data_IF_616639003539
#
_entry.id   IF_616639003539
#
_cell.length_a   1.000
_cell.length_b   1.000
_cell.length_c   1.000
_cell.angle_alpha   90.00
_cell.angle_beta   90.00
_cell.angle_gamma   90.00
#
_symmetry.space_group_name_H-M   'P 1'
#
loop_
_entity.id
_entity.type
_entity.pdbx_description
1 polymer ?
#
# COMPACT_ATOMS: atom_id res chain seq x y z
N UNK A 1 52.12 4.08 -12.84
CA UNK A 1 51.79 4.25 -11.31
C UNK A 1 50.77 5.11 -12.01
N UNK A 2 50.39 6.25 -12.26
CA UNK A 2 49.02 6.94 -12.50
C UNK A 2 47.82 6.04 -13.16
N UNK A 3 48.59 5.61 -14.64
CA UNK A 3 47.52 4.61 -15.53
C UNK A 3 46.94 3.10 -14.78
N UNK A 4 47.62 2.88 -13.74
CA UNK A 4 47.13 1.36 -12.99
C UNK A 4 46.33 1.97 -11.82
N UNK A 5 46.34 3.20 -10.99
CA UNK A 5 45.16 3.65 -10.35
C UNK A 5 44.23 4.15 -11.27
N UNK A 6 44.40 4.92 -12.19
CA UNK A 6 43.11 5.13 -12.75
C UNK A 6 42.49 4.26 -13.33
N UNK A 7 42.80 2.98 -13.81
CA UNK A 7 42.02 1.74 -14.39
C UNK A 7 41.80 0.83 -12.83
N UNK A 8 42.44 1.35 -11.63
CA UNK A 8 41.80 0.54 -10.70
C UNK A 8 40.62 1.58 -10.12
N UNK A 9 40.16 2.75 -10.38
CA UNK A 9 39.05 3.55 -10.09
C UNK A 9 37.67 3.51 -11.08
N UNK A 10 38.39 3.03 -12.19
CA UNK A 10 37.01 2.72 -13.42
C UNK A 10 36.80 1.18 -12.91
N UNK A 11 38.02 0.21 -12.41
CA UNK A 11 37.90 -0.73 -11.53
C UNK A 11 36.70 -1.14 -10.64
N UNK A 12 36.65 0.29 -9.43
CA UNK A 12 35.44 -0.06 -8.82
C UNK A 12 33.80 -0.02 -9.84
N UNK A 13 33.74 -0.99 -10.13
CA UNK A 13 32.24 -1.17 -11.01
C UNK A 13 31.33 -1.57 -9.48
N UNK A 14 30.27 -0.23 -9.85
CA UNK A 14 29.45 0.10 -9.09
C UNK A 14 29.14 -1.58 -9.09
N UNK A 15 28.62 -1.83 -7.60
CA UNK A 15 27.90 -3.65 -7.56
C UNK A 15 26.47 -3.30 -7.77
N UNK A 16 26.28 -3.54 -8.64
CA UNK A 16 24.52 -4.02 -9.25
C UNK A 16 23.46 -3.92 -8.06
N UNK A 17 22.47 -3.33 -8.05
CA UNK A 17 20.90 -3.25 -7.25
C UNK A 17 20.45 -3.98 -7.72
N UNK A 18 20.59 -5.60 -7.17
CA UNK A 18 19.41 -6.47 -6.79
C UNK A 18 18.28 -6.28 -6.40
N UNK A 19 17.21 -6.36 -7.06
CA UNK A 19 15.80 -6.57 -6.50
C UNK A 19 15.29 -7.68 -6.74
N UNK A 20 15.37 -8.60 -5.31
CA UNK A 20 14.60 -9.85 -5.46
C UNK A 20 13.01 -9.84 -5.61
N UNK A 21 12.40 -9.84 -6.46
CA UNK A 21 10.67 -10.06 -6.67
C UNK A 21 10.19 -11.24 -5.99
N UNK A 22 10.26 -11.55 -4.59
CA UNK A 22 9.19 -12.52 -3.83
C UNK A 22 7.36 -12.73 -4.11
N UNK A 23 6.96 -13.53 -4.86
CA UNK A 23 6.22 -13.10 -5.24
C UNK A 23 4.86 -14.33 -5.04
N UNK A 24 3.78 -14.41 -4.10
CA UNK A 24 2.76 -16.24 -3.75
C UNK A 24 2.03 -16.04 -4.99
N UNK A 25 1.90 -15.18 -6.53
CA UNK A 25 1.50 -15.19 -7.24
C UNK A 25 2.09 -16.56 -8.37
N UNK A 26 1.78 -17.37 -9.30
CA UNK A 26 2.77 -17.95 -10.02
C UNK A 26 3.20 -17.56 -11.08
N UNK A 27 2.98 -16.23 -11.66
CA UNK A 27 3.92 -15.53 -12.23
C UNK A 27 3.99 -14.11 -11.70
N UNK A 28 5.18 -13.62 -10.96
CA UNK A 28 5.50 -12.28 -10.79
C UNK A 28 4.54 -10.98 -11.27
N UNK A 29 4.34 -10.04 -10.31
CA UNK A 29 3.60 -9.09 -10.97
C UNK A 29 4.15 -7.95 -12.02
N UNK A 30 4.14 -7.70 -13.29
CA UNK A 30 4.90 -6.93 -14.52
C UNK A 30 5.11 -5.69 -13.88
N UNK A 31 3.99 -5.06 -12.99
CA UNK A 31 3.82 -3.84 -12.45
C UNK A 31 4.80 -3.42 -11.64
N UNK A 32 5.35 -4.40 -10.78
CA UNK A 32 5.82 -3.98 -9.67
C UNK A 32 7.31 -4.38 -10.23
N UNK A 33 7.50 -5.35 -10.98
CA UNK A 33 8.70 -5.36 -12.29
C UNK A 33 9.11 -3.78 -12.89
N UNK A 34 8.40 -3.50 -13.05
CA UNK A 34 8.34 -1.80 -13.73
C UNK A 34 9.27 -0.63 -12.93
N UNK A 35 8.14 -0.72 -11.56
CA UNK A 35 8.25 -0.12 -10.62
C UNK A 35 9.27 -0.24 -9.92
N UNK A 36 10.33 -1.46 -10.08
CA UNK A 36 11.76 -1.73 -9.39
C UNK A 36 12.40 -1.70 -10.36
N UNK A 37 12.77 -0.99 -11.26
CA UNK A 37 13.42 -0.24 -12.44
C UNK A 37 13.52 1.24 -12.24
N UNK A 38 12.37 1.58 -12.17
CA UNK A 38 12.16 2.93 -12.13
C UNK A 38 12.90 3.37 -10.69
N UNK A 39 12.29 2.76 -9.50
CA UNK A 39 13.08 2.53 -7.89
C UNK A 39 14.45 2.87 -7.75
N UNK A 40 14.98 2.32 -9.20
CA UNK A 40 16.86 2.35 -9.18
C UNK A 40 17.19 1.01 -9.13
N UNK A 41 16.74 -0.08 -9.25
CA UNK A 41 16.88 -1.36 -9.22
C UNK A 41 18.27 -1.80 -10.52
N UNK A 42 18.83 -2.03 -10.97
CA UNK A 42 19.75 -2.64 -11.57
C UNK A 42 19.16 -4.15 -12.61
N UNK A 43 18.74 -4.84 -11.60
CA UNK A 43 17.73 -5.96 -12.01
C UNK A 43 16.99 -6.46 -11.15
N UNK A 44 15.69 -6.59 -11.51
CA UNK A 44 15.07 -7.09 -10.93
C UNK A 44 14.93 -8.62 -11.62
N UNK A 45 14.87 -9.25 -10.45
CA UNK A 45 14.73 -11.24 -10.23
C UNK A 45 13.30 -11.74 -9.69
N UNK A 46 12.30 -11.97 -10.68
CA UNK A 46 11.37 -12.63 -10.39
C UNK A 46 11.13 -13.77 -9.66
N UNK A 47 10.56 -14.45 -8.61
CA UNK A 47 10.43 -15.98 -8.26
C UNK A 47 9.02 -16.00 -8.08
N UNK A 48 7.93 -16.94 -8.44
CA UNK A 48 6.71 -16.58 -8.26
C UNK A 48 6.16 -18.37 -7.47
N UNK A 49 5.22 -18.52 -7.20
CA UNK A 49 4.63 -19.41 -6.40
C UNK A 49 5.36 -19.47 -4.91
N UNK A 50 5.56 -18.48 -4.20
CA UNK A 50 6.80 -18.49 -2.71
C UNK A 50 6.19 -18.72 -1.58
N UNK A 51 6.45 -19.36 -0.90
CA UNK A 51 5.55 -19.81 0.42
C UNK A 51 6.58 -19.93 1.73
N UNK A 52 6.25 -19.47 2.45
CA UNK A 52 7.43 -19.71 3.59
C UNK A 52 8.15 -21.26 3.42
N UNK A 53 7.49 -22.61 3.31
CA UNK A 53 8.19 -23.40 2.79
C UNK A 53 8.79 -23.65 1.97
N UNK A 54 9.50 -22.77 0.85
CA UNK A 54 9.92 -23.23 0.04
C UNK A 54 11.16 -21.90 -0.68
N UNK A 55 11.25 -20.42 0.49
CA UNK A 55 11.90 -19.68 0.32
C UNK A 55 13.26 -19.88 0.44
N UNK A 56 13.47 -20.08 1.69
CA UNK A 56 14.84 -20.48 2.87
C UNK A 56 16.36 -20.19 2.03
N UNK A 57 16.25 -21.30 1.07
CA UNK A 57 17.13 -21.15 -0.21
C UNK A 57 17.75 -19.70 -0.63
N UNK A 58 16.32 -18.77 -1.55
CA UNK A 58 16.38 -17.88 -2.05
C UNK A 58 16.84 -17.04 -0.84
N UNK A 59 16.40 -16.69 0.41
CA UNK A 59 16.00 -15.77 1.62
C UNK A 59 17.99 -15.74 1.64
N UNK A 60 18.76 -17.23 2.21
CA UNK A 60 19.69 -17.50 2.08
C UNK A 60 20.85 -16.73 1.36
N UNK A 61 20.49 -17.28 -0.27
CA UNK A 61 21.32 -16.78 -1.31
C UNK A 61 21.39 -15.27 -1.22
N UNK A 62 20.35 -14.35 -0.54
CA UNK A 62 20.37 -12.67 -0.51
C UNK A 62 21.18 -12.35 0.41
N UNK A 63 21.19 -13.02 1.93
CA UNK A 63 22.07 -12.85 2.72
C UNK A 63 23.60 -12.77 3.08
N UNK A 64 23.62 -13.97 2.22
CA UNK A 64 25.66 -14.78 2.26
C UNK A 64 26.10 -14.13 1.26
N UNK A 65 26.21 -14.21 0.03
CA UNK A 65 26.16 -13.54 -1.10
C UNK A 65 27.47 -12.41 -1.30
N UNK A 66 27.00 -11.30 -0.38
CA UNK A 66 27.99 -9.89 -0.13
C UNK A 66 28.16 -9.98 0.69
N UNK A 67 29.51 -9.14 1.16
CA UNK A 67 30.06 -8.77 1.82
C UNK A 67 29.21 -7.43 3.09
N UNK A 68 29.24 -7.75 4.09
CA UNK A 68 28.65 -6.63 4.91
C UNK A 68 28.16 -5.26 4.66
N UNK A 69 29.28 -4.62 4.10
CA UNK A 69 29.35 -2.83 3.38
C UNK A 69 28.55 -3.32 2.11
N UNK A 70 28.44 -4.16 1.40
CA UNK A 70 27.98 -4.29 0.04
C UNK A 70 26.36 -4.51 0.04
N UNK A 71 25.62 -5.28 0.99
CA UNK A 71 24.52 -6.09 1.30
C UNK A 71 23.62 -5.19 0.46
N UNK A 72 23.82 -3.30 0.86
CA UNK A 72 22.77 -2.44 0.87
C UNK A 72 22.69 -2.49 -0.68
N UNK A 73 23.25 -3.54 -1.69
CA UNK A 73 23.01 -3.91 -3.24
C UNK A 73 22.16 -4.66 -3.14
N UNK A 74 21.66 -5.43 -2.43
CA UNK A 74 20.29 -6.66 -2.42
C UNK A 74 19.43 -6.04 -1.60
N UNK A 75 18.34 -5.99 -2.51
CA UNK A 75 16.77 -5.71 -1.42
C UNK A 75 15.91 -7.26 -1.78
N UNK A 76 14.89 -7.41 -0.83
CA UNK A 76 13.69 -7.98 -1.33
C UNK A 76 12.64 -6.89 -1.21
N UNK A 77 11.55 -7.47 -2.46
CA UNK A 77 10.36 -6.60 -2.73
C UNK A 77 9.31 -8.40 -2.59
N UNK A 78 8.20 -8.22 -1.96
CA UNK A 78 7.05 -9.30 -1.14
C UNK A 78 6.08 -8.67 -1.94
N UNK A 79 5.33 -9.10 -3.29
CA UNK A 79 4.44 -9.27 -4.01
C UNK A 79 3.31 -10.17 -3.51
N UNK A 80 2.59 -10.17 -4.46
CA UNK A 80 1.71 -11.21 -4.70
C UNK A 80 -0.43 -10.44 -4.82
N UNK A 81 -0.98 -11.22 -5.18
CA UNK A 81 -2.28 -10.46 -5.04
C UNK A 81 -3.18 -11.40 -4.22
N UNK A 82 -2.25 -12.16 -3.12
CA UNK A 82 -3.13 -11.92 -1.87
C UNK A 82 -2.24 -11.77 -0.58
N UNK A 83 -3.38 -10.16 0.01
CA UNK A 83 -2.30 -9.70 0.99
C UNK A 83 -2.17 -10.81 1.77
N UNK A 84 -3.11 -11.59 2.50
CA UNK A 84 -2.49 -12.54 3.64
C UNK A 84 -1.39 -13.21 3.62
N UNK A 85 -1.87 -14.03 2.51
CA UNK A 85 -0.24 -14.56 2.02
C UNK A 85 0.67 -14.07 1.98
N UNK A 86 1.09 -12.65 1.00
CA UNK A 86 2.31 -11.69 1.21
C UNK A 86 2.77 -11.56 2.53
N UNK A 87 1.83 -11.25 3.57
CA UNK A 87 2.21 -11.35 5.03
C UNK A 87 2.81 -12.11 5.58
N UNK A 88 2.07 -13.23 5.54
CA UNK A 88 2.99 -14.39 6.30
C UNK A 88 4.51 -14.88 5.31
N UNK A 89 4.54 -14.78 3.62
CA UNK A 89 6.07 -14.43 3.46
C UNK A 89 6.31 -13.47 4.01
N UNK A 90 5.76 -12.28 4.18
CA UNK A 90 7.34 -11.10 4.32
C UNK A 90 7.80 -11.27 6.10
N UNK A 91 7.03 -11.96 7.11
CA UNK A 91 7.42 -12.37 8.11
C UNK A 91 8.42 -13.56 8.27
N UNK A 92 8.14 -14.69 7.36
CA UNK A 92 9.35 -16.00 6.79
C UNK A 92 9.95 -15.04 6.24
N UNK A 93 10.54 -14.45 5.54
CA UNK A 93 11.48 -13.78 4.99
C UNK A 93 12.07 -13.29 6.17
N UNK A 94 11.74 -12.37 6.99
CA UNK A 94 12.29 -12.05 8.34
C UNK A 94 13.02 -12.92 9.22
N UNK A 95 12.11 -13.52 9.53
CA UNK A 95 12.62 -14.85 10.38
C UNK A 95 13.88 -15.37 10.05
N UNK A 96 14.37 -15.83 8.18
CA UNK A 96 15.73 -15.82 8.30
C UNK A 96 16.65 -14.81 8.57
N UNK A 97 16.43 -13.84 9.03
CA UNK A 97 17.35 -12.37 8.93
C UNK A 97 18.53 -12.41 10.28
N UNK A 98 19.01 -12.56 10.81
CA UNK A 98 19.96 -12.67 11.98
C UNK A 98 21.03 -11.59 11.86
N UNK A 99 21.89 -11.05 13.23
CA UNK A 99 22.06 -9.80 13.42
C UNK A 99 23.85 -9.76 12.10
N UNK A 100 23.97 -9.15 11.50
CA UNK A 100 24.65 -8.97 10.41
C UNK A 100 24.73 -9.64 9.17
N UNK A 101 23.99 -9.95 8.89
CA UNK A 101 23.13 -11.25 7.77
C UNK A 101 21.35 -10.80 7.65
N UNK A 102 21.13 -9.65 6.95
CA UNK A 102 19.84 -8.77 6.33
C UNK A 102 20.36 -8.28 5.24
N UNK A 103 19.34 -7.93 4.57
CA UNK A 103 18.83 -7.18 3.45
C UNK A 103 17.51 -6.04 3.84
N UNK A 104 17.38 -5.22 3.08
CA UNK A 104 16.64 -4.30 2.99
C UNK A 104 15.00 -4.88 2.26
N UNK A 105 13.85 -4.87 3.05
CA UNK A 105 12.79 -5.73 2.43
C UNK A 105 11.63 -4.61 2.23
N UNK A 106 10.46 -5.04 1.28
CA UNK A 106 9.38 -4.31 1.40
C UNK A 106 8.24 -5.14 0.75
N UNK A 107 7.41 -5.37 1.75
CA UNK A 107 5.63 -5.40 1.30
C UNK A 107 4.86 -4.70 0.95
N UNK A 108 4.33 -5.33 -0.57
CA UNK A 108 3.10 -4.42 -1.09
C UNK A 108 2.27 -5.03 -1.76
N UNK A 109 2.21 -6.68 -1.46
CA UNK A 109 1.04 -7.42 -2.40
C UNK A 109 -0.17 -6.47 -2.44
N UNK A 110 -0.86 -6.31 -3.46
CA UNK A 110 -2.09 -6.05 -4.55
C UNK A 110 -1.64 -4.47 -4.20
N UNK A 111 -0.55 -4.09 -4.14
CA UNK A 111 -0.21 -2.74 -4.24
C UNK A 111 -1.10 -2.53 -3.20
N UNK A 112 -1.46 -2.67 -2.13
CA UNK A 112 -1.97 -2.35 -1.36
C UNK A 112 -1.68 -1.63 -0.24
N UNK A 113 -0.86 -1.47 0.34
CA UNK A 113 -0.16 -0.68 1.08
C UNK A 113 0.16 0.73 0.65
N UNK A 114 1.24 1.01 -0.72
CA UNK A 114 1.58 2.22 -1.79
C UNK A 114 0.09 2.79 -1.58
N UNK A 115 -1.16 2.24 -2.16
CA UNK A 115 -2.41 2.30 -2.41
C UNK A 115 -3.04 3.05 -1.60
N UNK A 116 -3.15 2.58 -0.44
CA UNK A 116 -3.87 2.95 0.74
C UNK A 116 -3.46 3.90 1.26
N UNK A 117 -1.41 4.25 1.62
CA UNK A 117 -1.06 5.00 2.09
C UNK A 117 -1.17 6.66 1.09
N UNK A 118 -0.95 6.60 -0.25
CA UNK A 118 -1.38 7.62 -0.88
C UNK A 118 -2.72 7.93 -1.03
N UNK A 119 -3.91 7.39 -0.83
CA UNK A 119 -5.05 7.66 -0.84
C UNK A 119 -5.19 8.68 0.52
N UNK A 120 -4.99 8.18 1.73
CA UNK A 120 -5.05 8.71 3.26
C UNK A 120 -3.90 9.30 3.13
N UNK A 121 -2.86 9.41 2.67
CA UNK A 121 -2.09 10.53 3.15
C UNK A 121 -2.39 11.89 2.36
N UNK A 122 -2.78 11.77 1.11
CA UNK A 122 -3.49 13.17 0.51
C UNK A 122 -5.18 13.66 0.96
N UNK A 123 -5.70 12.88 1.79
CA UNK A 123 -6.49 13.38 2.65
C UNK A 123 -6.15 13.65 3.99
N UNK A 124 -5.07 13.46 4.57
CA UNK A 124 -4.19 14.09 5.40
C UNK A 124 -3.85 15.33 5.16
N UNK A 125 -3.30 15.86 3.64
CA UNK A 125 -2.91 16.74 3.64
C UNK A 125 -4.02 17.67 3.02
N UNK A 126 -5.21 17.21 3.25
CA UNK A 126 -6.13 18.03 2.32
C UNK A 126 -7.23 18.61 3.84
N UNK A 127 -7.16 18.25 4.93
CA UNK A 127 -7.93 18.14 6.08
C UNK A 127 -6.96 17.29 7.39
N UNK A 128 -8.08 17.54 8.90
CA UNK A 128 -7.74 17.23 9.69
C UNK A 128 -8.67 15.55 9.88
N UNK A 129 -7.44 14.75 10.30
CA UNK A 129 -8.43 13.47 10.05
C UNK A 129 -9.24 13.05 11.83
N UNK A 130 -7.55 13.57 12.92
CA UNK A 130 -8.31 12.87 14.20
C UNK A 130 -9.70 13.34 14.81
N UNK A 131 -10.39 12.55 15.29
CA UNK A 131 -11.42 12.85 15.86
C UNK A 131 -12.69 12.59 14.36
N UNK A 132 -12.65 12.76 13.28
CA UNK A 132 -13.58 12.58 12.24
C UNK A 132 -14.03 11.28 12.34
N UNK A 133 -15.39 10.88 11.82
CA UNK A 133 -15.66 9.69 11.41
C UNK A 133 -15.43 9.34 10.33
N UNK A 134 -14.69 8.47 9.77
CA UNK A 134 -14.83 7.64 8.68
C UNK A 134 -15.55 6.57 8.09
N UNK A 135 -16.08 6.34 7.22
CA UNK A 135 -16.01 4.85 6.40
C UNK A 135 -15.63 4.77 5.12
N UNK A 136 -15.20 2.87 5.42
CA UNK A 136 -14.65 2.79 4.03
C UNK A 136 -15.85 1.68 3.29
N UNK A 137 -16.49 1.68 2.61
CA UNK A 137 -17.12 1.20 1.74
C UNK A 137 -16.58 0.07 0.86
N UNK A 138 -17.14 -1.03 0.61
CA UNK A 138 -16.57 -2.57 0.74
C UNK A 138 -15.43 -1.97 1.50
N UNK A 139 -14.39 -2.14 2.48
CA UNK A 139 -13.27 -2.05 3.12
C UNK A 139 -12.83 -3.22 3.42
N UNK A 140 -13.39 -4.97 2.96
CA UNK A 140 -12.58 -5.57 3.69
C UNK A 140 -11.68 -6.38 2.40
N UNK A 141 -11.70 -5.37 1.35
CA UNK A 141 -10.36 -5.39 0.63
C UNK A 141 -9.24 -5.24 0.69
N UNK A 142 -8.12 -5.99 0.64
CA UNK A 142 -6.43 -5.18 0.47
C UNK A 142 -6.41 -3.74 0.77
N UNK A 143 -6.76 -3.18 0.12
CA UNK A 143 -6.64 -1.00 -0.15
C UNK A 143 -7.53 -1.29 1.18
N UNK A 144 -9.05 -1.35 1.02
CA UNK A 144 -10.01 -1.11 2.42
C UNK A 144 -9.33 -1.43 3.93
N UNK A 145 -8.92 -2.42 3.88
CA UNK A 145 -8.31 -2.53 5.60
C UNK A 145 -7.24 -1.98 5.70
N UNK A 146 -5.92 -1.31 4.61
CA UNK A 146 -4.81 -0.83 4.85
C UNK A 146 -5.19 0.28 5.19
N UNK A 147 -6.10 1.08 4.24
CA UNK A 147 -6.79 2.56 4.39
C UNK A 147 -7.52 2.34 5.92
N UNK A 148 -8.35 1.85 6.46
CA UNK A 148 -9.00 1.55 7.79
C UNK A 148 -7.90 2.33 8.58
N UNK A 149 -7.06 0.86 8.44
CA UNK A 149 -5.53 0.70 10.02
C UNK A 149 -5.14 2.35 9.85
N UNK A 150 -4.54 2.45 8.21
CA UNK A 150 -3.76 4.23 8.59
C UNK A 150 -4.79 5.30 8.90
N UNK A 151 -6.11 5.58 8.44
CA UNK A 151 -7.13 6.24 9.35
C UNK A 151 -7.00 6.48 10.77
N UNK A 152 -6.89 5.16 11.20
CA UNK A 152 -7.55 4.68 12.75
C UNK A 152 -6.28 5.38 13.44
N UNK A 153 -5.03 5.05 12.44
CA UNK A 153 -3.54 5.77 13.09
C UNK A 153 -3.61 6.76 13.13
N UNK A 154 -4.17 7.83 12.57
CA UNK A 154 -4.42 9.06 12.32
C UNK A 154 -5.67 9.72 13.48
N UNK A 155 -6.05 9.16 14.10
CA UNK A 155 -6.89 9.36 15.21
C UNK A 155 -8.25 9.43 14.37
N UNK A 156 -8.66 8.94 13.20
CA UNK A 156 -9.97 9.05 12.95
C UNK A 156 -10.48 8.04 13.85
N UNK A 157 -11.95 7.92 13.87
CA UNK A 157 -13.09 6.81 14.38
C UNK A 157 -13.36 5.91 13.00
N UNK A 158 -13.09 4.61 12.61
CA UNK A 158 -13.37 4.24 11.60
C UNK A 158 -14.29 2.78 11.33
N UNK A 159 -15.39 3.28 10.54
CA UNK A 159 -16.01 2.09 10.21
C UNK A 159 -15.68 1.43 8.72
N UNK A 160 -15.56 0.09 8.76
CA UNK A 160 -15.83 -0.68 8.09
C UNK A 160 -16.82 -1.31 7.11
N UNK A 161 -17.50 -1.07 5.26
CA UNK A 161 -18.61 -1.54 5.03
C UNK A 161 -18.49 -3.07 4.61
N UNK A 162 -19.46 -3.62 4.51
CA UNK A 162 -19.29 -5.49 3.43
C UNK A 162 -20.53 -5.57 3.62
N UNK A 163 -21.33 -6.11 2.30
CA UNK A 163 -22.72 -6.70 2.42
C UNK A 163 -22.93 -7.69 3.42
N UNK A 164 -21.83 -8.30 4.25
CA UNK A 164 -21.91 -9.24 5.14
C UNK A 164 -21.49 -8.53 6.36
N UNK A 165 -22.07 -8.90 7.50
CA UNK A 165 -21.24 -8.41 8.10
C UNK A 165 -20.26 -8.86 9.07
N UNK A 166 -20.16 -10.28 9.27
CA UNK A 166 -19.20 -11.02 9.67
C UNK A 166 -18.16 -10.94 8.92
N UNK A 167 -17.85 -10.53 7.82
CA UNK A 167 -16.83 -10.18 6.97
C UNK A 167 -15.96 -9.37 7.12
N UNK A 168 -16.87 -8.34 7.16
CA UNK A 168 -16.30 -6.75 8.30
C UNK A 168 -16.19 -6.81 9.63
N UNK A 169 -16.68 -7.79 10.34
CA UNK A 169 -16.19 -8.52 11.69
C UNK A 169 -14.83 -8.72 11.54
N UNK A 170 -14.51 -10.09 10.90
CA UNK A 170 -13.20 -10.97 10.36
C UNK A 170 -12.10 -9.73 10.12
N UNK A 171 -12.19 -9.07 9.34
CA UNK A 171 -11.46 -7.99 8.78
C UNK A 171 -10.75 -7.23 9.70
N UNK A 172 -11.95 -6.56 10.59
CA UNK A 172 -11.46 -5.70 11.92
C UNK A 172 -10.92 -6.47 13.08
N UNK A 173 -10.88 -7.55 12.98
CA UNK A 173 -10.47 -8.27 14.04
C UNK A 173 -8.65 -8.84 13.79
N UNK A 174 -8.22 -8.87 12.39
CA UNK A 174 -7.55 -8.88 11.63
C UNK A 174 -6.60 -7.85 11.64
N UNK A 175 -7.01 -6.83 11.32
CA UNK A 175 -6.12 -4.92 11.82
C UNK A 175 -6.58 -5.06 13.12
N UNK A 176 -7.35 -5.13 14.34
CA UNK A 176 -6.90 -4.97 15.83
C UNK A 176 -5.83 -5.88 15.69
N UNK A 177 -5.75 -7.29 15.40
CA UNK A 177 -4.08 -8.46 15.94
C UNK A 177 -2.91 -7.66 15.40
N UNK A 178 -3.22 -7.07 14.04
CA UNK A 178 -2.27 -6.69 13.09
C UNK A 178 -1.57 -5.31 13.66
N UNK A 179 -2.03 -4.25 13.25
CA UNK A 179 -1.71 -2.65 13.91
C UNK A 179 -2.48 -2.34 15.25
N UNK A 180 -3.15 -2.97 16.15
CA UNK A 180 -3.64 -2.78 16.95
C UNK A 180 -4.59 -1.56 17.38
N UNK A 181 -5.59 -1.49 16.59
CA UNK A 181 -6.06 -0.69 15.92
C UNK A 181 -7.74 -0.91 16.02
N UNK A 182 -8.30 -0.23 16.88
CA UNK A 182 -10.02 -0.09 16.69
C UNK A 182 -10.58 0.10 15.38
N UNK A 183 -11.40 -1.03 14.92
CA UNK A 183 -12.45 -0.31 13.63
C UNK A 183 -13.65 -1.17 13.73
N UNK A 184 -14.87 -0.52 13.91
CA UNK A 184 -15.97 -0.50 13.49
C UNK A 184 -16.59 -1.64 12.30
N UNK A 185 -17.51 -2.40 12.27
CA UNK A 185 -17.16 -3.14 11.57
C UNK A 185 -19.00 -3.04 11.23
N UNK A 186 -19.57 -2.64 9.90
CA UNK A 186 -20.81 -2.73 9.67
C UNK A 186 -21.42 -3.51 8.28
N UNK A 187 -22.58 -3.94 8.13
CA UNK A 187 -23.15 -4.32 6.92
C UNK A 187 -23.81 -3.06 6.68
N UNK A 188 -23.76 -3.20 5.20
CA UNK A 188 -24.51 -2.35 3.95
C UNK A 188 -23.95 -3.06 2.42
N UNK A 189 -25.29 -3.70 2.02
CA UNK A 189 -25.14 -4.66 1.09
C UNK A 189 -25.47 -3.48 -0.31
N UNK A 190 -26.84 -2.89 -0.65
CA UNK A 190 -27.51 -2.09 -1.02
C UNK A 190 -27.07 -0.46 -1.01
N UNK A 191 -27.76 0.34 -2.13
CA UNK A 191 -27.90 1.41 -1.98
C UNK A 191 -27.85 2.51 -0.65
N UNK A 192 -29.21 2.30 -0.21
CA UNK A 192 -29.70 2.59 0.83
C UNK A 192 -29.32 2.45 2.13
N UNK A 193 -28.80 0.99 2.36
CA UNK A 193 -27.65 0.92 3.44
C UNK A 193 -26.59 1.75 3.46
N UNK A 194 -25.35 1.95 2.42
CA UNK A 194 -24.39 2.39 2.48
C UNK A 194 -24.90 3.66 2.24
N UNK A 195 -25.71 4.45 1.61
CA UNK A 195 -25.79 5.95 2.21
C UNK A 195 -26.54 6.39 3.67
N UNK A 196 -27.35 5.53 4.17
CA UNK A 196 -27.23 5.77 5.93
C UNK A 196 -26.14 5.14 6.36
N UNK A 197 -24.90 4.04 5.97
CA UNK A 197 -23.94 4.19 7.06
C UNK A 197 -22.80 5.58 6.70
N UNK A 198 -23.17 6.20 5.92
CA UNK A 198 -22.27 7.73 5.74
C UNK A 198 -22.93 9.12 5.82
N UNK A 199 -23.78 8.73 6.64
CA UNK A 199 -24.79 9.57 7.51
C UNK A 199 -24.22 10.69 7.99
N UNK A 200 -23.62 10.38 9.21
CA UNK A 200 -22.73 11.13 10.08
C UNK A 200 -21.03 10.93 9.67
N UNK A 201 -20.84 10.13 8.18
CA UNK A 201 -19.62 10.52 7.86
C UNK A 201 -18.55 11.94 7.56
N UNK A 202 -17.88 12.57 8.06
CA UNK A 202 -16.82 13.32 7.78
C UNK A 202 -16.61 12.59 6.45
N UNK A 203 -15.36 11.49 6.37
CA UNK A 203 -14.25 11.13 5.37
C UNK A 203 -15.36 9.51 4.57
N UNK A 204 -15.28 9.72 3.28
CA UNK A 204 -15.93 8.48 2.72
C UNK A 204 -14.72 8.27 1.88
N UNK A 205 -14.17 6.56 1.44
CA UNK A 205 -13.29 5.83 0.78
C UNK A 205 -14.40 5.08 -0.15
N UNK A 206 -14.00 4.51 -0.79
CA UNK A 206 -14.74 3.46 -1.96
C UNK A 206 -13.57 2.29 -2.27
N UNK A 207 -13.75 1.36 -1.85
CA UNK A 207 -12.69 0.07 -2.27
C UNK A 207 -13.09 -0.64 -2.73
N UNK A 208 -14.09 -0.51 -3.41
CA UNK A 208 -15.14 -1.84 -3.94
C UNK A 208 -14.57 -2.67 -5.38
N UNK A 209 -15.07 -3.44 -5.49
CA UNK A 209 -14.56 -4.00 -6.96
C UNK A 209 -14.44 -3.09 -8.06
N UNK A 210 -13.30 -3.09 -9.09
CA UNK A 210 -13.58 -2.62 -10.26
C UNK A 210 -14.75 -3.18 -11.09
N UNK A 211 -15.32 -1.76 -11.63
CA UNK A 211 -16.63 -1.47 -12.09
C UNK A 211 -18.02 -1.59 -11.28
N UNK A 212 -17.59 -1.54 -10.01
CA UNK A 212 -18.76 -1.71 -8.96
C UNK A 212 -19.32 -0.15 -8.51
N UNK A 213 -20.40 0.56 -9.12
CA UNK A 213 -20.79 1.39 -8.18
C UNK A 213 -21.48 1.43 -6.74
N UNK A 214 -20.94 2.06 -5.65
CA UNK A 214 -21.66 1.83 -4.41
C UNK A 214 -22.47 3.09 -4.01
N UNK A 215 -21.73 4.09 -4.23
CA UNK A 215 -22.91 5.48 -3.90
C UNK A 215 -23.14 6.56 -5.04
N UNK A 216 -24.59 6.40 -5.32
CA UNK A 216 -24.82 7.14 -6.19
C UNK A 216 -24.67 8.74 -6.16
N UNK A 217 -24.81 10.12 -7.04
CA UNK A 217 -24.54 11.20 -6.75
C UNK A 217 -25.49 12.03 -5.04
N UNK A 218 -26.91 11.20 -5.09
CA UNK A 218 -27.99 11.66 -4.71
C UNK A 218 -27.54 11.29 -3.23
N UNK A 219 -27.04 10.18 -2.83
CA UNK A 219 -26.26 9.93 -1.53
C UNK A 219 -25.29 10.85 -0.51
N UNK A 220 -25.13 11.20 -1.50
CA UNK A 220 -23.81 12.16 -0.90
C UNK A 220 -23.44 13.51 -0.99
N UNK A 221 -24.02 14.40 -2.38
CA UNK A 221 -23.95 15.48 -2.61
C UNK A 221 -24.66 16.59 -1.51
N UNK A 222 -25.57 16.22 -1.23
CA UNK A 222 -26.34 17.05 0.23
C UNK A 222 -26.09 16.62 1.43
N UNK A 223 -25.24 15.67 2.27
CA UNK A 223 -24.62 15.75 3.18
C UNK A 223 -23.78 16.32 3.92
N UNK A 224 -24.43 17.35 4.87
CA UNK A 224 -24.01 18.71 5.10
C UNK A 224 -22.41 17.73 6.14
N UNK A 225 -22.45 16.96 6.70
CA UNK A 225 -21.55 16.24 7.91
C UNK A 225 -20.21 15.83 6.97
N UNK A 226 -20.76 15.36 5.67
CA UNK A 226 -19.33 15.17 4.92
C UNK A 226 -18.37 16.01 4.47
N UNK A 227 -17.04 15.95 4.48
CA UNK A 227 -16.17 16.82 3.77
C UNK A 227 -15.53 16.20 2.81
N UNK A 228 -14.89 15.10 2.78
CA UNK A 228 -13.50 14.34 2.28
C UNK A 228 -14.33 12.71 1.54
N UNK A 229 -14.15 13.10 0.07
CA UNK A 229 -14.17 11.25 -0.56
C UNK A 229 -13.25 11.39 -1.40
N UNK A 230 -12.94 9.99 -1.02
CA UNK A 230 -12.05 9.52 -2.28
C UNK A 230 -12.32 7.93 -2.64
N UNK A 231 -12.12 7.50 -3.95
CA UNK A 231 -12.21 6.65 -4.76
C UNK A 231 -10.97 5.74 -4.88
N UNK A 232 -10.93 4.42 -4.89
CA UNK A 232 -9.69 3.69 -5.06
C UNK A 232 -9.62 2.87 -6.90
N UNK A 233 -11.43 3.17 -7.32
CA UNK A 233 -11.55 2.46 -8.40
C UNK A 233 -11.15 3.37 -9.74
N UNK A 234 -9.80 2.52 -10.40
CA UNK A 234 -10.20 3.68 -11.71
C UNK A 234 -10.48 3.29 -12.80
N UNK A 235 -11.87 2.32 -12.91
CA UNK A 235 -12.21 1.82 -14.20
C UNK A 235 -13.37 2.27 -13.84
N UNK A 236 -14.56 2.56 -14.82
CA UNK A 236 -15.92 3.04 -14.90
C UNK A 236 -16.98 1.71 -15.01
N UNK A 237 -17.86 1.71 -14.61
CA UNK A 237 -18.69 2.84 -13.13
C UNK A 237 -18.08 2.86 -12.02
N UNK A 238 -17.48 4.10 -11.71
CA UNK A 238 -16.51 4.14 -10.81
C UNK A 238 -17.56 3.98 -8.90
N UNK A 239 -16.55 3.75 -7.81
CA UNK A 239 -17.37 3.36 -7.05
C UNK A 239 -17.91 4.37 -6.48
N UNK A 240 -18.31 5.56 -6.63
CA UNK A 240 -18.76 6.52 -5.73
C UNK A 240 -19.02 7.77 -7.55
N UNK A 241 -20.34 8.07 -7.66
CA UNK A 241 -21.28 8.20 -8.97
C UNK A 241 -20.87 9.94 -8.40
N UNK A 242 -20.78 10.74 -9.96
CA UNK A 242 -20.25 12.13 -9.73
C UNK A 242 -19.21 12.51 -9.28
N UNK A 243 -18.45 11.54 -8.72
CA UNK A 243 -16.83 12.08 -8.78
C UNK A 243 -16.31 11.45 -10.26
N UNK A 244 -14.87 12.19 -10.48
CA UNK A 244 -14.28 11.49 -11.22
C UNK A 244 -12.56 11.38 -11.47
N UNK A 245 -12.41 10.20 -11.65
CA UNK A 245 -11.28 9.37 -12.11
C UNK A 245 -9.77 9.86 -11.82
N UNK A 246 -9.75 11.51 -12.10
CA UNK A 246 -8.57 12.18 -12.39
C UNK A 246 -8.73 13.59 -11.21
N UNK A 247 -9.90 13.28 -10.48
CA UNK A 247 -9.90 14.69 -9.26
C UNK A 247 -8.80 14.51 -8.40
N UNK A 248 -8.19 15.36 -8.42
CA UNK A 248 -7.36 15.84 -7.36
C UNK A 248 -7.32 16.57 -6.46
N UNK A 249 -7.73 16.16 -5.23
CA UNK A 249 -8.62 17.12 -4.35
C UNK A 249 -9.11 18.76 -4.69
N UNK A 250 -9.73 18.35 -5.39
CA UNK A 250 -11.22 19.14 -5.93
C UNK A 250 -12.42 19.80 -5.12
N UNK A 251 -12.69 20.86 -5.40
CA UNK A 251 -13.79 21.09 -4.34
C UNK A 251 -15.52 20.87 -5.27
N UNK A 252 -15.98 19.76 -4.65
CA UNK A 252 -17.02 19.25 -5.46
C UNK A 252 -18.06 19.63 -4.16
N UNK A 253 -19.32 20.65 -4.53
CA UNK A 253 -20.00 21.05 -3.55
C UNK A 253 -19.78 21.41 -2.46
N UNK A 254 -18.74 21.58 -2.16
CA UNK A 254 -18.05 22.00 -0.56
C UNK A 254 -17.76 21.10 0.06
N UNK A 255 -17.14 20.05 -0.83
CA UNK A 255 -16.39 18.76 -0.50
C UNK A 255 -15.31 18.48 -0.81
N UNK A 256 -14.33 17.56 -0.93
CA UNK A 256 -12.49 18.00 -1.08
C UNK A 256 -12.99 16.22 -1.96
N UNK A 257 -12.56 16.17 -2.82
CA UNK A 257 -12.68 14.78 -3.56
C UNK A 257 -11.44 14.54 -3.79
N UNK A 258 -11.10 13.68 -4.37
CA UNK A 258 -10.16 12.49 -4.12
C UNK A 258 -10.52 11.25 -5.95
N UNK A 259 -9.93 11.58 -6.95
CA UNK A 259 -9.91 9.90 -7.81
C UNK A 259 -8.82 9.44 -7.66
N UNK A 260 -9.45 7.75 -8.34
CA UNK A 260 -8.05 6.89 -8.38
C UNK A 260 -6.91 7.13 -8.84
N UNK A 261 -6.78 7.98 -9.92
CA UNK A 261 -5.54 8.90 -10.71
C UNK A 261 -4.85 9.98 -9.64
N UNK A 262 -5.80 10.73 -9.33
CA UNK A 262 -5.64 11.83 -8.52
C UNK A 262 -4.90 11.89 -7.92
N UNK A 263 -5.16 10.25 -6.51
CA UNK A 263 -3.73 10.10 -5.75
C UNK A 263 -2.56 9.03 -6.17
N UNK A 264 -3.13 8.67 -7.43
CA UNK A 264 -2.15 7.64 -7.79
C UNK A 264 -0.80 7.61 -8.61
N UNK A 265 -0.80 9.19 -8.95
CA UNK A 265 0.38 10.08 -8.85
C UNK A 265 1.21 9.51 -7.81
N UNK A 266 0.62 10.06 -6.60
CA UNK A 266 1.90 10.10 -5.25
C UNK A 266 1.91 8.06 -4.81
N UNK A 267 0.98 7.50 -5.51
CA UNK A 267 0.86 6.02 -5.35
C UNK A 267 2.08 5.95 -6.23
N UNK A 268 2.36 6.38 -7.43
CA UNK A 268 3.54 5.60 -7.90
C UNK A 268 5.46 6.11 -7.82
N UNK A 269 5.33 7.34 -7.31
CA UNK A 269 6.22 8.27 -6.89
C UNK A 269 6.01 7.63 -5.57
N UNK A 270 5.50 7.30 -4.45
CA UNK A 270 5.66 6.50 -3.44
C UNK A 270 6.48 5.39 -3.41
N UNK A 271 6.23 4.36 -4.28
CA UNK A 271 6.11 3.03 -4.78
C UNK A 271 7.84 3.24 -5.03
N UNK A 272 8.28 4.24 -6.16
CA UNK A 272 9.84 4.37 -6.45
C UNK A 272 10.27 4.91 -5.09
N UNK A 273 9.89 5.83 -4.72
CA UNK A 273 10.71 6.23 -3.37
C UNK A 273 10.93 5.09 -2.06
N UNK A 274 9.92 3.91 -1.97
CA UNK A 274 10.74 2.88 -1.22
C UNK A 274 11.57 2.07 -1.98
N UNK A 275 11.28 1.19 -3.32
CA UNK A 275 12.28 0.67 -4.14
C UNK A 275 13.33 1.38 -3.52
N UNK A 276 13.87 3.15 -3.95
CA UNK A 276 15.17 3.36 -3.44
C UNK A 276 15.67 3.43 -2.59
N UNK A 277 14.67 3.76 -1.32
CA UNK A 277 15.16 3.47 -0.10
C UNK A 277 15.57 2.17 0.25
N UNK A 278 15.36 0.72 0.07
CA UNK A 278 15.79 -0.10 0.60
C UNK A 278 17.06 -0.23 -0.12
N UNK A 279 17.83 0.24 -1.20
CA UNK A 279 19.36 0.38 -1.23
C UNK A 279 20.12 1.47 -0.69
N UNK A 280 19.58 2.17 0.27
CA UNK A 280 20.26 3.29 1.13
C UNK A 280 20.59 2.29 2.29
N UNK A 281 20.66 1.30 2.59
CA UNK A 281 21.11 0.21 3.65
C UNK A 281 20.55 -1.35 3.52
N UNK A 282 20.70 -1.81 4.80
CA UNK A 282 20.40 -3.10 4.39
C UNK A 282 19.42 -3.47 5.64
N UNK A 283 19.03 -2.50 6.45
CA UNK A 283 17.80 -2.78 7.45
C UNK A 283 16.96 -2.19 7.58
N UNK A 284 16.51 -1.43 5.73
CA UNK A 284 15.25 -0.88 6.10
C UNK A 284 13.54 -2.53 5.95
N UNK A 285 12.90 -2.13 6.84
CA UNK A 285 12.10 -3.05 6.91
C UNK A 285 10.56 -2.61 6.41
N UNK A 286 10.04 -2.13 5.28
CA UNK A 286 8.82 -1.21 4.86
C UNK A 286 7.54 -1.99 4.59
N UNK A 287 6.67 -1.73 5.32
CA UNK A 287 5.58 -2.84 5.49
C UNK A 287 4.89 -1.25 5.19
N UNK A 288 3.55 -1.68 5.83
CA UNK A 288 2.50 -0.53 5.77
C UNK A 288 2.41 0.53 6.81
N UNK A 289 2.71 0.99 7.62
CA UNK A 289 3.43 2.08 8.89
C UNK A 289 4.85 2.51 8.11
N UNK A 290 5.56 1.85 7.85
CA UNK A 290 6.42 2.59 7.45
C UNK A 290 6.63 3.47 5.72
N UNK A 291 5.80 2.77 4.88
CA UNK A 291 5.58 3.26 3.56
C UNK A 291 4.70 4.42 3.98
N UNK A 292 3.60 4.66 4.88
CA UNK A 292 2.39 4.96 4.95
C UNK A 292 3.04 6.64 5.75
N UNK A 293 4.27 6.30 6.55
CA UNK A 293 5.00 7.86 7.10
C UNK A 293 5.96 8.49 5.88
N UNK A 294 6.48 7.79 5.11
CA UNK A 294 7.14 7.90 3.85
C UNK A 294 5.99 9.11 2.66
N UNK A 295 4.40 8.57 2.68
CA UNK A 295 3.86 8.75 1.98
C UNK A 295 3.32 10.61 2.80
N UNK A 296 3.01 10.70 4.03
CA UNK A 296 2.62 11.77 4.45
C UNK A 296 3.67 12.70 4.25
N UNK A 297 5.36 12.51 3.93
CA UNK A 297 6.09 13.59 4.05
C UNK A 297 6.26 13.78 2.64
N UNK A 298 5.26 13.29 1.67
CA UNK A 298 5.39 13.37 0.15
C UNK A 298 4.12 13.72 -0.35
N UNK A 299 2.91 13.71 0.21
CA UNK A 299 1.54 14.37 0.13
C UNK A 299 1.40 15.39 -0.41
#
# INVERSE_FOLDING_TARGET
>A
MLATVFLNLIKRAFMKKLLFQFDTDLHPSVFDTVVGYDGGADHVIGHGSLTPENIAALVDGTIFTRAPKDKKNTAIFVGGSDMAAGQILFEAVQKHFFPGFQVSVMLDSNGSNTTAAACVAKLASSGILTGKKAVILAGTGPVGQRAAAMLAMEGAEVTITSRQLWNAEKACEAMQKRFNVHIHAQAAADFDERAAAIQDANIVIATGATGVELLKPEHWQNNAALEMLADANATPPLGIGGIGVMDKGIDCQGKIVWGAIGFGALKLALHRACIAQLFEDNKHVLDAENIFALAKKMA
#
